data_IF_622266070505
#
_entry.id   IF_622266070505
#
_cell.length_a   1.000
_cell.length_b   1.000
_cell.length_c   1.000
_cell.angle_alpha   90.00
_cell.angle_beta   90.00
_cell.angle_gamma   90.00
#
_symmetry.space_group_name_H-M   'P 1'
#
loop_
_entity.id
_entity.type
_entity.pdbx_description
1 polymer ?
#
# COMPACT_ATOMS: atom_id res chain seq x y z
N UNK A 1 -4.97 -15.70 -4.12
CA UNK A 1 -5.55 -15.55 -5.50
C UNK A 1 -4.99 -14.55 -6.18
N UNK A 2 -4.55 -14.54 -7.24
CA UNK A 2 -4.06 -13.57 -8.21
C UNK A 2 -5.01 -12.84 -8.73
N UNK A 3 -5.04 -11.71 -8.76
CA UNK A 3 -5.71 -10.77 -9.53
C UNK A 3 -5.78 -9.79 -10.29
N UNK A 4 -5.99 -9.63 -11.61
CA UNK A 4 -5.73 -9.02 -12.84
C UNK A 4 -6.61 -8.21 -13.25
N UNK A 5 -6.47 -6.85 -13.27
CA UNK A 5 -7.07 -5.79 -13.41
C UNK A 5 -6.79 -4.94 -14.59
N UNK A 6 -7.55 -4.54 -15.63
CA UNK A 6 -7.25 -3.72 -16.71
C UNK A 6 -7.72 -2.05 -16.57
N UNK A 7 -7.15 -0.83 -17.07
CA UNK A 7 -7.63 -0.03 -17.33
C UNK A 7 -7.59 0.68 -18.23
N UNK A 8 -8.65 1.90 -18.76
CA UNK A 8 -9.06 2.00 -20.13
C UNK A 8 -7.98 3.20 -20.30
N UNK A 9 -6.87 3.22 -20.18
CA UNK A 9 -5.85 4.60 -20.63
C UNK A 9 -5.02 3.89 -22.42
N UNK A 10 -4.82 4.60 -22.69
CA UNK A 10 -3.83 4.51 -24.44
C UNK A 10 -2.64 3.31 -24.02
N UNK A 11 -2.99 3.09 -23.02
CA UNK A 11 -1.85 1.93 -22.20
C UNK A 11 -2.31 0.82 -22.15
N UNK A 12 -2.34 -0.24 -22.53
CA UNK A 12 -2.60 -1.45 -22.46
C UNK A 12 -1.84 -2.14 -20.83
N UNK A 13 -2.29 -1.57 -19.89
CA UNK A 13 -1.32 -1.83 -18.54
C UNK A 13 -2.14 -3.42 -17.59
N UNK A 14 -1.77 -4.09 -17.35
CA UNK A 14 -2.61 -4.60 -16.25
C UNK A 14 -1.44 -5.14 -14.64
N UNK A 15 -2.68 -4.40 -13.66
CA UNK A 15 -2.04 -4.79 -12.28
C UNK A 15 -2.29 -6.58 -11.73
N UNK A 16 -1.68 -7.06 -10.98
CA UNK A 16 -1.53 -8.11 -10.26
C UNK A 16 -1.35 -8.58 -9.22
N UNK A 17 -2.44 -8.36 -8.25
CA UNK A 17 -2.48 -8.38 -6.77
C UNK A 17 -2.77 -9.72 -6.44
N UNK A 18 -2.71 -9.58 -4.60
CA UNK A 18 -3.49 -11.07 -3.61
C UNK A 18 -4.65 -10.13 -3.95
N UNK A 19 -5.57 -11.42 -3.68
CA UNK A 19 -7.12 -11.29 -3.02
C UNK A 19 -7.00 -11.55 -1.54
N UNK A 20 -7.30 -10.32 -1.00
CA UNK A 20 -7.93 -10.10 0.84
C UNK A 20 -9.42 -11.40 0.29
N UNK A 21 -9.14 -12.47 0.66
CA UNK A 21 -10.63 -12.49 0.92
C UNK A 21 -11.01 -12.64 1.94
N UNK A 22 -11.23 -11.12 2.82
CA UNK A 22 -11.74 -11.29 4.65
C UNK A 22 -13.01 -11.69 4.64
N UNK A 23 -13.74 -12.42 4.32
CA UNK A 23 -14.90 -13.07 4.65
C UNK A 23 -14.99 -14.74 4.46
N UNK A 24 -15.18 -14.75 5.35
CA UNK A 24 -14.83 -16.55 5.57
C UNK A 24 -15.92 -17.75 4.70
N UNK A 25 -15.13 -18.11 3.56
CA UNK A 25 -15.61 -19.71 3.83
C UNK A 25 -14.96 -19.76 2.29
N UNK A 26 -14.22 -21.03 2.43
CA UNK A 26 -13.80 -21.99 0.98
C UNK A 26 -13.30 -23.37 1.47
N UNK A 27 -14.50 -24.02 1.48
CA UNK A 27 -14.23 -25.53 1.26
C UNK A 27 -14.09 -25.58 -0.12
N UNK A 28 -12.69 -27.03 -0.91
CA UNK A 28 -12.78 -27.57 -1.81
C UNK A 28 -11.85 -28.57 -1.68
N UNK A 29 -12.40 -29.31 -1.20
CA UNK A 29 -11.02 -30.87 -1.17
C UNK A 29 -10.79 -31.45 -2.71
N UNK A 30 -9.51 -31.51 -3.25
CA UNK A 30 -9.36 -32.64 -4.37
C UNK A 30 -8.10 -32.65 -4.31
N UNK A 31 -7.82 -34.37 -4.55
CA UNK A 31 -6.60 -34.94 -4.77
C UNK A 31 -5.92 -34.87 -6.03
N UNK A 32 -4.70 -35.09 -6.15
CA UNK A 32 -3.93 -34.74 -7.14
C UNK A 32 -3.52 -36.13 -7.94
N UNK A 33 -3.80 -36.01 -9.21
CA UNK A 33 -2.92 -37.08 -10.30
C UNK A 33 -1.77 -36.18 -11.26
N UNK A 34 -0.72 -36.40 -11.62
CA UNK A 34 -0.14 -36.49 -12.38
C UNK A 34 0.36 -35.03 -13.36
N UNK A 35 1.53 -35.21 -13.95
CA UNK A 35 1.95 -34.21 -14.39
C UNK A 35 1.73 -33.09 -15.70
N UNK A 36 1.18 -32.00 -15.65
CA UNK A 36 1.76 -31.01 -16.59
C UNK A 36 1.33 -29.74 -16.15
N UNK A 37 3.02 -28.88 -16.38
CA UNK A 37 2.70 -27.85 -15.70
C UNK A 37 2.24 -26.88 -16.31
N UNK A 38 0.60 -26.77 -15.83
CA UNK A 38 -0.13 -25.30 -15.59
C UNK A 38 -0.26 -24.13 -15.18
N UNK A 39 0.34 -23.06 -15.44
CA UNK A 39 0.61 -22.14 -15.16
C UNK A 39 -0.99 -21.20 -14.80
N UNK A 40 -1.51 -21.41 -13.82
CA UNK A 40 -2.89 -20.78 -13.46
C UNK A 40 -2.64 -18.98 -13.42
N UNK A 41 -3.38 -18.40 -14.09
CA UNK A 41 -3.22 -17.06 -14.07
C UNK A 41 -5.25 -16.92 -14.31
N UNK A 42 -5.64 -15.96 -13.23
CA UNK A 42 -6.83 -15.73 -13.21
C UNK A 42 -7.04 -13.73 -13.21
N UNK A 43 -7.96 -13.67 -14.39
CA UNK A 43 -8.18 -12.16 -14.49
C UNK A 43 -9.82 -11.79 -13.93
N UNK A 44 -10.03 -10.50 -14.09
CA UNK A 44 -11.35 -10.14 -13.69
C UNK A 44 -11.36 -8.59 -15.21
N UNK A 45 -12.73 -9.15 -16.06
CA UNK A 45 -12.50 -8.05 -16.67
C UNK A 45 -14.06 -7.51 -16.15
N UNK A 46 -14.02 -6.43 -16.08
CA UNK A 46 -15.59 -5.35 -15.53
C UNK A 46 -14.81 -4.59 -15.71
N UNK A 47 -15.38 -3.95 -16.71
CA UNK A 47 -15.12 -2.30 -17.46
C UNK A 47 -16.82 -2.06 -16.77
N UNK A 48 -16.84 -0.95 -15.85
CA UNK A 48 -17.64 -0.45 -15.74
C UNK A 48 -17.67 1.04 -16.36
N UNK A 49 -18.26 1.30 -17.49
CA UNK A 49 -18.17 3.25 -18.10
C UNK A 49 -19.12 3.97 -16.67
N UNK A 50 -18.31 5.32 -16.77
CA UNK A 50 -18.94 6.11 -16.40
C UNK A 50 -20.16 7.24 -16.62
N UNK A 51 -20.72 7.35 -15.54
CA UNK A 51 -21.12 8.59 -15.59
C UNK A 51 -21.29 9.27 -14.89
N UNK A 52 -21.32 10.68 -15.81
CA UNK A 52 -21.84 12.02 -14.83
C UNK A 52 -22.72 11.96 -13.80
N UNK A 53 -22.36 12.81 -12.63
CA UNK A 53 -23.71 13.72 -11.93
C UNK A 53 -22.38 15.06 -11.10
N UNK A 54 -22.93 15.93 -12.48
CA UNK A 54 -23.12 17.30 -11.21
C UNK A 54 -23.52 17.69 -10.39
N UNK A 55 -22.96 18.85 -10.06
CA UNK A 55 -23.91 19.65 -8.51
C UNK A 55 -23.49 18.86 -7.61
N UNK A 56 -23.26 20.65 -6.60
CA UNK A 56 -23.12 21.13 -6.36
C UNK A 56 -23.49 21.76 -4.86
N UNK A 57 -22.58 22.22 -3.95
CA UNK A 57 -22.75 22.29 -2.47
C UNK A 57 -23.07 23.42 -2.25
N UNK A 58 -24.63 23.25 -1.43
CA UNK A 58 -25.16 24.68 -0.91
C UNK A 58 -24.87 24.43 0.61
N UNK A 59 -24.99 25.45 0.77
CA UNK A 59 -24.32 25.69 2.57
C UNK A 59 -26.28 26.25 3.01
N UNK A 60 -27.00 25.76 4.14
CA UNK A 60 -27.99 26.34 5.27
C UNK A 60 -27.67 25.91 6.68
N UNK A 61 -27.64 27.07 7.27
CA UNK A 61 -27.47 26.98 8.24
C UNK A 61 -28.57 27.21 9.18
N UNK A 62 -28.99 26.49 10.07
CA UNK A 62 -29.67 27.15 11.20
C UNK A 62 -29.93 26.07 12.24
N UNK A 63 -29.85 27.25 13.62
CA UNK A 63 -30.12 26.10 15.26
C UNK A 63 -31.34 26.10 15.37
N UNK A 64 -31.68 24.77 15.71
CA UNK A 64 -32.12 24.80 17.55
C UNK A 64 -32.36 23.52 17.64
N UNK A 65 -32.25 22.67 19.18
CA UNK A 65 -32.04 21.67 20.03
C UNK A 65 -33.78 20.95 20.03
N UNK A 66 -33.52 20.01 19.90
CA UNK A 66 -34.59 18.72 20.47
C UNK A 66 -34.07 17.58 20.43
N UNK A 67 -34.44 16.52 21.70
CA UNK A 67 -34.57 14.95 21.81
C UNK A 67 -35.37 14.45 20.82
N UNK A 68 -34.86 13.29 20.35
CA UNK A 68 -35.76 12.12 20.16
C UNK A 68 -35.13 11.15 19.29
N UNK A 69 -35.17 10.17 19.85
CA UNK A 69 -34.61 8.53 19.30
C UNK A 69 -35.26 8.40 17.93
N UNK A 70 -34.50 8.26 17.29
CA UNK A 70 -34.67 8.06 15.52
C UNK A 70 -33.87 6.53 15.04
N UNK A 71 -34.27 5.45 15.14
CA UNK A 71 -33.34 4.07 14.85
C UNK A 71 -33.01 4.10 13.26
N UNK A 72 -31.82 4.78 13.00
CA UNK A 72 -31.08 4.65 11.88
C UNK A 72 -30.99 2.90 11.17
N UNK A 73 -32.14 2.70 10.31
CA UNK A 73 -31.97 1.76 9.43
C UNK A 73 -30.89 1.87 8.66
N UNK A 74 -29.86 0.76 8.93
CA UNK A 74 -28.93 0.76 7.69
C UNK A 74 -29.24 0.49 6.27
N UNK A 75 -29.20 1.14 5.26
CA UNK A 75 -29.76 0.07 3.95
C UNK A 75 -28.48 -0.23 3.82
N UNK A 76 -28.86 -1.90 3.86
CA UNK A 76 -28.24 -2.69 3.44
C UNK A 76 -27.54 -2.78 1.55
N UNK A 77 -26.61 -1.69 1.25
CA UNK A 77 -26.43 -2.14 -0.02
C UNK A 77 -26.11 -3.70 0.09
N UNK A 78 -25.85 -4.26 -0.96
CA UNK A 78 -25.58 -5.30 -0.68
C UNK A 78 -24.12 -5.51 -1.18
N UNK A 79 -23.41 -6.04 -0.33
CA UNK A 79 -21.81 -5.95 -0.86
C UNK A 79 -21.78 -6.71 -1.74
N UNK A 80 -20.84 -5.86 -2.59
CA UNK A 80 -20.47 -6.83 -4.02
C UNK A 80 -19.67 -7.88 -3.54
N UNK A 81 -20.63 -9.03 -3.82
CA UNK A 81 -20.01 -10.21 -3.73
C UNK A 81 -18.69 -10.16 -4.49
N UNK A 82 -17.34 -10.74 -3.84
CA UNK A 82 -16.20 -11.26 -4.46
C UNK A 82 -16.43 -11.80 -5.28
N UNK A 83 -16.19 -11.26 -6.60
CA UNK A 83 -16.39 -12.23 -8.03
C UNK A 83 -14.95 -13.46 -7.79
N UNK A 84 -15.44 -14.42 -7.72
CA UNK A 84 -14.87 -15.49 -8.14
C UNK A 84 -13.75 -15.94 -9.67
N UNK A 85 -12.48 -15.16 -9.02
CA UNK A 85 -11.40 -14.82 -9.77
C UNK A 85 -11.68 -16.38 -11.37
N UNK A 86 -12.23 -15.89 -12.67
CA UNK A 86 -12.13 -16.84 -13.81
C UNK A 86 -10.53 -17.38 -13.92
N UNK A 87 -10.64 -18.52 -14.25
CA UNK A 87 -9.38 -19.25 -15.34
C UNK A 87 -9.01 -18.08 -16.45
N UNK A 88 -8.21 -17.50 -16.76
CA UNK A 88 -7.59 -17.28 -18.23
C UNK A 88 -7.98 -18.27 -18.83
N UNK A 89 -8.99 -18.15 -19.70
CA UNK A 89 -9.20 -18.82 -21.21
C UNK A 89 -8.43 -18.60 -22.27
N UNK A 90 -7.69 -17.64 -22.50
CA UNK A 90 -6.43 -17.62 -23.77
C UNK A 90 -5.18 -16.52 -22.78
N UNK A 91 -3.86 -17.02 -22.54
CA UNK A 91 -3.18 -16.52 -21.72
C UNK A 91 -2.27 -15.25 -22.65
N UNK A 92 -2.52 -15.74 -23.27
CA UNK A 92 -1.30 -15.67 -24.77
C UNK A 92 -1.74 -14.44 -25.26
N UNK A 93 -3.01 -14.08 -25.95
CA UNK A 93 -3.62 -13.32 -26.16
C UNK A 93 -3.76 -12.04 -24.99
N UNK A 94 -4.36 -12.31 -23.74
CA UNK A 94 -4.16 -11.10 -22.60
C UNK A 94 -2.45 -10.40 -22.67
N UNK A 95 -1.69 -11.74 -22.28
CA UNK A 95 -0.51 -11.26 -22.91
C UNK A 95 0.00 -10.12 -23.76
N UNK A 96 0.04 -10.71 -25.27
CA UNK A 96 0.49 -10.02 -26.35
C UNK A 96 -0.69 -8.36 -26.77
N UNK A 97 -2.28 -8.46 -25.87
CA UNK A 97 -2.67 -6.68 -25.57
C UNK A 97 -1.93 -6.42 -24.55
N UNK A 98 -0.93 -6.70 -24.12
CA UNK A 98 -0.39 -5.65 -22.63
C UNK A 98 0.87 -5.42 -23.32
N UNK A 99 1.46 -3.95 -22.81
CA UNK A 99 2.86 -3.70 -23.43
C UNK A 99 3.09 -3.84 -21.45
N UNK A 100 2.68 -3.34 -20.28
CA UNK A 100 3.03 -2.92 -19.00
C UNK A 100 2.36 -3.95 -17.96
N UNK A 101 2.98 -4.67 -17.23
CA UNK A 101 2.57 -5.48 -16.22
C UNK A 101 2.75 -4.79 -14.57
N UNK A 102 2.14 -4.33 -13.84
CA UNK A 102 2.24 -3.57 -12.54
C UNK A 102 1.93 -5.13 -11.77
N UNK A 103 2.97 -5.55 -11.03
CA UNK A 103 2.88 -6.47 -9.69
C UNK A 103 2.96 -5.81 -8.56
N UNK A 104 1.86 -6.25 -7.73
CA UNK A 104 2.24 -6.63 -6.24
C UNK A 104 2.84 -7.22 -5.47
N UNK A 105 3.63 -6.63 -4.41
CA UNK A 105 5.04 -7.81 -4.04
C UNK A 105 4.77 -9.07 -2.92
N UNK A 106 4.31 -8.14 -1.76
CA UNK A 106 3.62 -9.28 -1.01
C UNK A 106 2.53 -10.42 -1.12
N UNK A 107 2.68 -10.97 -0.87
CA UNK A 107 1.98 -12.50 -1.13
C UNK A 107 1.42 -12.68 -3.14
N UNK A 108 2.60 -11.87 -3.93
CA UNK A 108 2.52 -12.36 -5.25
C UNK A 108 3.77 -12.66 -5.70
N UNK A 109 5.32 -11.75 -5.07
CA UNK A 109 5.81 -12.01 -6.01
C UNK A 109 6.90 -13.13 -4.70
N UNK A 110 6.49 -12.73 -3.34
CA UNK A 110 7.21 -13.93 -1.81
C UNK A 110 6.20 -13.69 -1.19
N UNK A 111 6.45 -14.76 -0.48
CA UNK A 111 5.85 -14.50 0.82
C UNK A 111 7.08 -14.47 2.10
N UNK A 112 7.28 -13.70 2.76
CA UNK A 112 8.26 -13.51 3.73
C UNK A 112 9.40 -13.27 2.87
N UNK A 113 10.55 -13.86 2.99
CA UNK A 113 11.63 -13.83 2.14
C UNK A 113 11.63 -14.94 1.53
N UNK A 114 10.66 -16.06 1.30
CA UNK A 114 10.49 -16.58 0.22
C UNK A 114 9.88 -16.64 -1.08
N UNK A 115 10.33 -16.79 -2.45
CA UNK A 115 9.40 -16.32 -3.69
C UNK A 115 8.47 -17.59 -3.61
N UNK A 116 7.36 -16.76 -4.36
CA UNK A 116 6.44 -18.14 -4.77
C UNK A 116 6.65 -18.67 -6.21
N UNK A 117 5.99 -19.84 -6.16
CA UNK A 117 6.66 -20.92 -7.23
C UNK A 117 6.49 -20.23 -8.25
N UNK A 118 6.70 -20.50 -9.50
CA UNK A 118 6.78 -19.94 -10.87
C UNK A 118 6.84 -18.31 -11.32
N UNK A 119 7.45 -17.35 -10.38
CA UNK A 119 7.29 -16.03 -10.14
C UNK A 119 8.83 -15.78 -11.46
N UNK A 120 10.14 -16.42 -11.11
CA UNK A 120 11.11 -16.22 -11.89
C UNK A 120 10.98 -16.52 -13.31
N UNK A 121 9.97 -17.33 -13.61
CA UNK A 121 9.90 -18.30 -14.59
C UNK A 121 8.50 -17.39 -15.78
N UNK A 122 7.57 -17.07 -14.98
CA UNK A 122 6.93 -15.66 -15.48
C UNK A 122 7.43 -14.06 -15.57
N UNK A 123 8.09 -13.95 -14.71
CA UNK A 123 8.93 -12.92 -15.07
C UNK A 123 9.88 -12.36 -16.06
N UNK A 124 10.66 -13.93 -16.56
CA UNK A 124 11.80 -14.15 -17.91
C UNK A 124 10.66 -14.10 -18.75
N UNK A 125 9.72 -15.01 -19.17
CA UNK A 125 9.00 -15.11 -20.00
C UNK A 125 8.13 -13.75 -20.57
N UNK A 126 7.60 -12.92 -19.33
CA UNK A 126 7.02 -11.35 -19.84
C UNK A 126 8.32 -10.55 -20.35
N UNK A 127 9.52 -10.60 -19.79
CA UNK A 127 10.49 -9.38 -20.22
C UNK A 127 10.91 -9.91 -21.73
N UNK A 128 11.28 -11.71 -21.98
CA UNK A 128 11.53 -11.92 -23.17
C UNK A 128 10.27 -11.57 -24.26
N UNK A 129 8.97 -11.52 -24.16
CA UNK A 129 7.85 -11.11 -24.87
C UNK A 129 8.07 -9.14 -25.11
N UNK A 130 9.35 -8.78 -24.65
CA UNK A 130 9.13 -7.13 -24.82
C UNK A 130 8.16 -6.58 -23.88
N UNK A 131 7.44 -7.32 -22.62
CA UNK A 131 6.54 -6.58 -21.53
C UNK A 131 7.72 -5.66 -20.54
N UNK A 132 7.05 -4.84 -20.61
CA UNK A 132 7.86 -3.72 -19.17
C UNK A 132 7.16 -4.46 -17.78
N UNK A 133 7.97 -4.20 -16.92
CA UNK A 133 7.53 -4.83 -15.28
C UNK A 133 7.53 -3.50 -14.32
N UNK A 134 6.76 -3.68 -13.60
CA UNK A 134 6.92 -2.30 -12.01
C UNK A 134 6.31 -3.49 -11.18
N UNK A 135 6.90 -3.06 -9.88
CA UNK A 135 6.64 -4.13 -8.82
C UNK A 135 6.49 -2.88 -7.85
N UNK A 136 5.06 -2.89 -7.55
CA UNK A 136 4.11 -2.13 -6.43
C UNK A 136 4.47 -2.80 -5.26
N UNK A 137 4.42 -1.90 -4.04
CA UNK A 137 4.20 -2.46 -2.87
C UNK A 137 3.61 -1.47 -1.98
N UNK A 138 3.07 -1.55 -1.30
CA UNK A 138 1.89 -1.30 0.28
C UNK A 138 3.30 -0.75 1.76
N UNK A 139 3.87 -1.58 1.17
CA UNK A 139 5.05 -2.10 2.47
C UNK A 139 6.12 -1.06 2.56
N UNK A 140 6.03 -0.32 3.53
CA UNK A 140 6.95 1.61 3.47
C UNK A 140 8.16 1.01 4.50
N UNK A 141 8.58 -0.56 4.85
CA UNK A 141 9.61 -0.62 6.04
C UNK A 141 10.57 -0.31 4.69
N UNK A 142 11.07 -0.34 3.57
CA UNK A 142 12.21 -0.78 2.83
C UNK A 142 11.93 0.28 1.70
N UNK A 143 13.19 1.58 1.62
CA UNK A 143 13.36 1.93 0.42
C UNK A 143 13.39 0.66 -0.64
N UNK A 144 13.13 1.83 -1.90
CA UNK A 144 13.54 0.92 -3.11
C UNK A 144 14.74 0.56 -3.27
N UNK A 145 16.22 1.21 -3.41
CA UNK A 145 17.58 0.67 -2.64
C UNK A 145 17.19 -0.94 -2.11
N UNK A 146 16.85 -0.49 -0.95
CA UNK A 146 16.59 -1.78 0.07
C UNK A 146 15.55 -3.03 -1.30
N UNK A 147 14.63 -2.52 -1.49
CA UNK A 147 13.83 -3.86 -2.27
C UNK A 147 14.78 -4.20 -3.33
N UNK A 148 14.97 -3.39 -4.21
CA UNK A 148 16.52 -4.07 -4.71
C UNK A 148 17.34 -5.20 -4.77
N UNK A 149 17.77 -5.09 -3.02
CA UNK A 149 18.50 -6.03 -2.97
C UNK A 149 18.13 -7.18 -2.60
N UNK A 150 16.36 -6.30 -2.08
CA UNK A 150 15.63 -8.33 -1.74
C UNK A 150 15.66 -8.47 -2.45
N UNK A 151 14.91 -8.27 -3.73
CA UNK A 151 15.23 -9.11 -5.32
C UNK A 151 16.24 -9.49 -5.51
N UNK A 152 17.32 -8.69 -5.71
CA UNK A 152 18.75 -9.32 -5.90
C UNK A 152 18.78 -10.84 -4.86
N UNK A 153 18.67 -10.81 -3.46
CA UNK A 153 18.72 -12.03 -2.72
C UNK A 153 17.90 -13.24 -2.84
N UNK A 154 17.01 -12.85 -3.69
CA UNK A 154 15.62 -13.73 -3.99
C UNK A 154 15.98 -14.44 -5.50
N UNK A 155 17.29 -13.60 -6.16
CA UNK A 155 17.59 -14.50 -7.57
C UNK A 155 16.86 -13.38 -8.50
N UNK A 156 16.49 -13.14 -8.40
CA UNK A 156 15.40 -11.43 -9.17
C UNK A 156 16.50 -10.50 -9.39
N UNK A 157 16.78 -10.08 -11.23
CA UNK A 157 17.15 -8.76 -11.25
C UNK A 157 16.46 -7.88 -11.55
N UNK A 158 16.29 -6.86 -10.67
CA UNK A 158 14.89 -5.80 -10.92
C UNK A 158 16.26 -4.61 -10.42
N UNK A 159 15.64 -3.29 -11.54
CA UNK A 159 16.30 -2.00 -11.46
C UNK A 159 15.57 -0.92 -10.25
N UNK A 160 15.79 -0.42 -9.89
CA UNK A 160 15.34 0.85 -8.85
C UNK A 160 13.99 1.61 -9.02
N UNK A 161 14.72 1.82 -10.98
CA UNK A 161 13.45 2.47 -11.28
C UNK A 161 11.86 1.37 -12.05
N UNK A 162 12.16 0.08 -11.47
CA UNK A 162 11.30 -0.80 -11.77
C UNK A 162 10.26 -1.04 -10.17
N UNK A 163 10.61 -0.61 -9.34
CA UNK A 163 10.46 -0.02 -8.06
C UNK A 163 9.45 0.74 -7.11
N UNK A 164 8.35 0.60 -6.72
CA UNK A 164 7.20 1.42 -6.48
C UNK A 164 6.65 1.54 -5.13
N UNK A 165 7.46 1.62 -4.07
CA UNK A 165 7.16 1.40 -2.40
C UNK A 165 6.55 2.77 -2.03
N UNK A 166 5.45 2.20 -1.33
CA UNK A 166 4.37 3.61 -0.55
C UNK A 166 5.61 4.40 0.59
N UNK A 167 6.89 4.08 0.31
CA UNK A 167 8.24 5.05 0.93
C UNK A 167 8.31 5.78 0.51
N UNK A 168 8.27 5.47 -0.69
CA UNK A 168 8.99 6.23 -1.97
C UNK A 168 7.49 7.41 -2.36
N UNK A 169 6.69 6.43 -2.46
CA UNK A 169 5.51 7.10 -2.55
C UNK A 169 5.22 8.50 -1.68
N UNK A 170 5.59 8.53 -0.50
CA UNK A 170 5.04 9.15 0.52
C UNK A 170 6.16 10.72 -0.01
N UNK A 171 8.03 10.77 0.11
CA UNK A 171 8.37 11.49 -0.43
C UNK A 171 8.41 12.08 -1.71
N UNK A 172 8.08 11.50 -2.76
CA UNK A 172 7.55 11.37 -4.14
C UNK A 172 6.20 12.39 -4.18
N UNK A 173 5.11 12.31 -3.37
CA UNK A 173 4.09 13.18 -3.00
C UNK A 173 4.76 14.53 -2.20
N UNK A 174 5.44 14.24 -1.63
CA UNK A 174 6.05 15.62 -0.71
C UNK A 174 6.59 16.38 -1.47
N UNK A 175 7.90 15.71 -2.62
CA UNK A 175 8.47 16.86 -3.59
C UNK A 175 7.09 17.65 -4.68
N UNK A 176 5.97 16.71 -4.84
CA UNK A 176 5.22 16.67 -5.78
C UNK A 176 4.53 17.95 -5.43
N UNK A 177 4.36 18.40 -4.20
CA UNK A 177 3.49 19.15 -3.14
C UNK A 177 4.49 20.86 -2.94
N UNK A 178 5.51 20.48 -3.52
CA UNK A 178 6.52 21.63 -3.39
C UNK A 178 6.61 21.88 -1.66
N UNK A 179 6.70 20.89 -0.74
CA UNK A 179 6.94 20.60 0.57
C UNK A 179 8.27 21.50 1.15
N UNK A 180 8.02 22.83 2.06
CA UNK A 180 8.52 23.58 2.14
C UNK A 180 9.81 23.19 2.59
N UNK A 181 11.42 23.54 2.31
CA UNK A 181 12.69 23.44 2.75
C UNK A 181 13.48 23.60 4.02
N UNK A 182 12.64 24.64 4.87
CA UNK A 182 12.56 24.45 5.81
C UNK A 182 12.28 23.87 6.63
N UNK A 183 11.12 23.53 6.33
CA UNK A 183 10.01 22.52 6.76
C UNK A 183 10.79 20.50 7.43
N UNK A 184 9.98 19.91 8.26
CA UNK A 184 10.61 18.89 8.72
C UNK A 184 9.34 17.64 8.15
N UNK A 185 9.80 16.78 8.31
CA UNK A 185 8.76 15.36 8.24
C UNK A 185 8.90 15.04 9.53
N UNK A 186 7.87 14.49 10.51
CA UNK A 186 7.67 13.81 11.65
C UNK A 186 7.64 11.85 11.09
N UNK A 187 8.32 11.31 11.49
CA UNK A 187 7.88 10.43 10.72
C UNK A 187 7.79 9.00 11.98
N UNK A 188 6.28 8.19 12.05
CA UNK A 188 5.76 6.93 12.71
C UNK A 188 6.11 6.00 11.75
N UNK A 189 6.72 5.13 11.76
CA UNK A 189 7.73 3.97 10.65
C UNK A 189 9.20 3.82 10.54
N UNK A 190 9.10 3.25 9.51
CA UNK A 190 10.74 1.94 9.80
C UNK A 190 11.74 2.97 8.69
N UNK A 191 13.18 2.27 8.70
CA UNK A 191 14.11 2.94 7.62
C UNK A 191 13.84 3.48 6.51
N UNK A 192 12.88 2.52 6.07
CA UNK A 192 12.71 2.64 4.44
C UNK A 192 11.97 4.30 4.05
N UNK A 193 11.03 4.81 5.10
CA UNK A 193 10.33 5.63 4.84
C UNK A 193 11.54 7.46 5.30
N UNK A 194 12.61 7.13 5.76
CA UNK A 194 13.78 8.06 6.32
C UNK A 194 14.98 8.07 4.83
N UNK A 195 15.27 6.96 4.41
CA UNK A 195 16.00 7.07 2.93
C UNK A 195 15.45 7.60 2.52
N UNK A 196 13.55 7.42 1.75
CA UNK A 196 13.32 7.77 0.46
C UNK A 196 13.47 9.45 0.69
N UNK A 197 13.16 10.06 2.11
CA UNK A 197 12.91 11.27 2.19
C UNK A 197 14.17 11.93 2.16
N UNK A 198 15.42 11.60 2.97
CA UNK A 198 16.69 11.65 2.55
C UNK A 198 17.20 11.38 0.81
N UNK A 199 16.75 10.56 0.23
CA UNK A 199 16.67 10.63 -1.47
C UNK A 199 16.07 12.22 -2.17
N UNK A 200 15.36 12.52 -1.65
CA UNK A 200 14.40 13.33 -2.24
C UNK A 200 14.85 14.82 -1.47
N UNK A 201 15.62 15.04 -0.49
CA UNK A 201 16.37 16.01 -0.08
C UNK A 201 15.47 16.41 1.07
N UNK A 202 14.67 16.06 1.67
CA UNK A 202 13.56 16.55 2.53
C UNK A 202 14.32 16.08 4.02
N UNK A 203 14.13 17.19 5.09
CA UNK A 203 14.54 16.84 6.27
C UNK A 203 13.27 16.30 7.19
N UNK A 204 14.01 15.17 8.13
CA UNK A 204 13.03 14.25 8.67
C UNK A 204 13.57 14.57 10.48
N UNK A 205 12.65 13.71 11.26
CA UNK A 205 13.19 13.03 12.62
C UNK A 205 12.02 11.97 13.28
N UNK A 206 12.09 11.10 13.73
CA UNK A 206 11.54 10.35 14.84
C UNK A 206 12.19 8.78 13.52
N UNK A 207 11.11 8.46 13.40
CA UNK A 207 11.47 6.81 12.73
C UNK A 207 11.89 5.89 13.75
N UNK A 208 12.51 4.98 13.69
CA UNK A 208 13.53 3.92 14.54
C UNK A 208 14.18 4.39 15.36
N UNK A 209 14.54 5.28 15.47
CA UNK A 209 15.11 6.11 16.45
C UNK A 209 14.44 6.16 17.61
N UNK A 210 13.48 6.75 17.66
CA UNK A 210 12.17 7.14 18.84
C UNK A 210 11.78 5.99 19.77
N UNK A 211 12.06 4.80 19.11
CA UNK A 211 11.55 3.79 19.81
C UNK A 211 11.50 2.98 20.72
N UNK A 212 12.73 3.62 21.64
CA UNK A 212 12.77 3.68 22.96
C UNK A 212 12.55 4.55 23.75
N UNK A 213 11.69 5.72 23.13
CA UNK A 213 11.17 7.00 24.26
C UNK A 213 9.94 6.71 24.30
N UNK A 214 9.62 7.51 26.09
CA UNK A 214 8.72 7.39 26.58
C UNK A 214 8.30 8.34 27.22
N UNK A 215 7.30 8.74 27.77
CA UNK A 215 6.51 9.81 28.17
C UNK A 215 6.48 9.87 29.52
N UNK A 216 6.68 11.06 30.04
CA UNK A 216 6.33 11.10 31.60
C UNK A 216 5.28 11.79 31.48
N UNK A 217 4.48 11.35 32.75
CA UNK A 217 2.85 11.53 33.26
C UNK A 217 3.12 12.14 34.49
N UNK A 218 3.72 13.10 34.23
CA UNK A 218 3.73 14.27 35.70
C UNK A 218 3.00 15.08 35.45
N UNK A 219 2.24 15.91 36.67
CA UNK A 219 1.82 17.22 36.54
C UNK A 219 2.86 17.96 36.42
N UNK A 220 2.43 19.17 35.58
CA UNK A 220 3.60 20.38 34.69
C UNK A 220 4.94 19.69 34.08
N UNK A 221 4.64 18.40 33.51
CA UNK A 221 5.26 18.01 32.40
C UNK A 221 4.65 18.71 31.43
N UNK A 222 5.52 19.51 30.60
CA UNK A 222 4.69 19.23 28.99
C UNK A 222 5.78 18.31 28.05
N UNK A 223 5.52 18.05 26.82
CA UNK A 223 5.79 17.38 26.01
C UNK A 223 6.23 18.26 24.71
N UNK A 224 7.52 19.20 24.41
CA UNK A 224 8.02 19.66 23.49
C UNK A 224 7.81 18.66 21.87
N UNK A 225 7.55 19.58 21.37
CA UNK A 225 7.72 19.10 20.04
C UNK A 225 8.32 19.73 19.29
N UNK A 226 8.72 19.80 17.65
CA UNK A 226 9.41 20.96 17.32
C UNK A 226 8.24 21.65 15.99
N UNK A 227 8.49 22.42 16.21
CA UNK A 227 7.42 23.49 15.70
C UNK A 227 8.08 23.78 13.70
N UNK A 228 8.82 23.40 13.38
CA UNK A 228 9.60 23.20 11.95
C UNK A 228 8.91 21.88 11.32
N UNK A 229 8.17 20.92 12.00
CA UNK A 229 7.39 19.67 11.32
C UNK A 229 6.48 20.42 10.51
N UNK A 230 6.00 20.14 9.38
CA UNK A 230 5.16 20.56 8.03
C UNK A 230 4.73 19.22 7.90
N UNK A 231 4.77 17.90 8.28
CA UNK A 231 3.86 16.65 7.74
C UNK A 231 4.67 15.69 8.58
N UNK A 232 3.44 14.53 9.45
CA UNK A 232 3.55 13.39 9.70
C UNK A 232 3.11 12.10 8.76
N UNK A 233 4.18 11.59 8.52
CA UNK A 233 4.12 10.68 7.82
C UNK A 233 4.40 9.31 8.50
N UNK A 234 2.97 8.55 8.26
CA UNK A 234 3.05 7.20 8.83
C UNK A 234 2.58 5.85 8.52
N UNK A 235 3.78 5.10 8.51
CA UNK A 235 3.70 3.30 7.58
C UNK A 235 3.83 2.62 9.10
N UNK A 236 4.17 1.27 8.24
CA UNK A 236 4.14 0.25 9.68
C UNK A 236 5.46 0.58 10.44
N UNK A 237 5.43 0.80 11.48
CA UNK A 237 6.37 0.49 12.87
C UNK A 237 6.84 -0.42 13.77
N UNK A 238 7.67 -1.55 13.95
CA UNK A 238 7.92 -2.09 14.33
C UNK A 238 8.35 -1.62 16.68
N UNK A 239 8.55 -0.20 16.10
CA UNK A 239 9.30 0.62 17.12
C UNK A 239 7.84 1.25 17.91
N UNK A 240 7.02 0.88 17.33
CA UNK A 240 5.67 1.85 17.72
C UNK A 240 5.99 1.69 18.92
N UNK A 241 5.48 3.20 19.90
CA UNK A 241 5.55 3.69 21.17
C UNK A 241 4.20 4.65 21.65
N UNK A 242 3.76 4.98 22.61
CA UNK A 242 2.89 5.75 23.21
C UNK A 242 3.77 7.31 22.91
N UNK A 243 5.05 7.43 22.69
CA UNK A 243 5.96 9.03 22.49
C UNK A 243 5.44 9.41 20.86
N UNK A 244 5.67 8.07 19.70
CA UNK A 244 5.51 8.52 18.80
C UNK A 244 4.29 9.47 18.29
N UNK A 245 3.37 8.69 18.91
CA UNK A 245 1.69 8.84 18.50
C UNK A 245 1.28 10.22 19.28
N UNK A 246 1.76 10.84 20.39
CA UNK A 246 1.57 12.05 21.36
C UNK A 246 2.65 13.10 20.63
N UNK A 247 4.21 12.51 20.21
CA UNK A 247 4.59 13.82 19.22
C UNK A 247 4.40 14.04 17.94
N UNK A 248 3.35 13.14 16.97
CA UNK A 248 2.78 13.58 16.12
C UNK A 248 1.24 14.03 16.03
N UNK A 249 0.85 13.47 17.72
CA UNK A 249 -0.71 14.26 17.30
C UNK A 249 -0.12 15.63 17.89
N UNK A 250 0.70 16.18 18.23
CA UNK A 250 1.03 17.53 18.89
C UNK A 250 1.18 18.57 17.87
N UNK A 251 2.71 17.83 16.61
CA UNK A 251 2.68 18.29 15.57
C UNK A 251 1.50 18.72 14.49
N UNK A 252 0.10 17.54 14.25
CA UNK A 252 -0.80 17.61 13.73
C UNK A 252 -1.66 18.35 13.96
N UNK A 253 -1.71 19.10 15.43
CA UNK A 253 -2.32 19.86 15.99
C UNK A 253 -2.20 21.17 16.27
N UNK A 254 -0.82 21.03 16.35
CA UNK A 254 -0.51 22.59 16.68
C UNK A 254 0.85 23.47 16.28
N UNK A 255 0.96 23.05 14.92
CA UNK A 255 1.83 23.26 14.14
C UNK A 255 0.63 23.62 12.79
N UNK A 256 0.76 24.68 12.53
CA UNK A 256 -0.37 25.42 11.30
C UNK A 256 -0.04 24.49 9.94
N UNK A 257 -0.92 23.65 9.55
CA UNK A 257 -0.81 23.12 8.20
C UNK A 257 -0.29 21.77 8.46
N UNK A 258 0.27 21.59 9.14
CA UNK A 258 0.99 20.40 9.52
C UNK A 258 0.17 18.98 8.68
N UNK A 259 0.52 19.07 7.46
CA UNK A 259 -0.06 17.32 6.90
C UNK A 259 -0.25 16.41 7.37
N UNK A 260 -0.79 15.55 7.03
CA UNK A 260 -1.07 13.58 7.82
C UNK A 260 -0.98 13.32 6.67
N UNK A 261 0.07 12.06 6.68
CA UNK A 261 0.33 10.95 5.33
C UNK A 261 0.38 9.57 5.81
N UNK A 262 -0.35 8.60 5.65
CA UNK A 262 -0.64 7.61 5.40
C UNK A 262 -0.07 6.74 4.45
N UNK A 263 1.09 6.07 4.65
CA UNK A 263 1.95 5.57 3.32
C UNK A 263 1.05 3.97 2.87
N UNK A 264 0.34 3.48 3.41
CA UNK A 264 -0.97 2.68 2.57
C UNK A 264 -2.34 2.95 4.21
N UNK A 265 -3.06 1.87 4.22
CA UNK A 265 -4.17 1.43 5.02
C UNK A 265 -4.24 0.44 5.23
N UNK A 266 -3.84 -0.45 5.11
CA UNK A 266 -4.02 -1.95 5.10
C UNK A 266 -3.80 -2.69 6.36
N UNK A 267 -4.86 -3.10 6.85
CA UNK A 267 -5.10 -3.56 8.11
C UNK A 267 -4.28 -4.49 8.72
N UNK A 268 -3.99 -5.51 7.96
CA UNK A 268 -3.27 -6.80 7.56
C UNK A 268 -2.17 -6.45 7.05
N UNK A 269 -0.69 -7.46 7.17
CA UNK A 269 0.68 -7.69 6.38
C UNK A 269 1.55 -9.20 6.64
N UNK A 270 1.47 -9.31 5.81
CA UNK A 270 2.56 -10.25 5.91
C UNK A 270 4.15 -10.52 5.33
N UNK A 271 4.30 -10.48 7.05
CA UNK A 271 6.01 -10.15 7.71
C UNK A 271 6.71 -11.76 7.30
N UNK A 272 6.54 -12.91 7.87
CA UNK A 272 6.29 -13.95 7.79
C UNK A 272 5.91 -14.81 7.04
N UNK A 273 6.90 -15.99 6.40
CA UNK A 273 6.26 -17.08 5.36
C UNK A 273 5.58 -18.17 6.54
N UNK A 274 5.75 -17.61 7.97
CA UNK A 274 5.13 -19.00 8.23
C UNK A 274 3.66 -18.20 8.92
N UNK A 275 3.21 -16.94 9.04
CA UNK A 275 2.46 -15.99 8.84
C UNK A 275 1.52 -15.58 8.44
N UNK A 276 0.01 -15.65 7.82
CA UNK A 276 -0.51 -15.22 7.32
C UNK A 276 -1.48 -14.59 7.73
N UNK A 277 -1.14 -13.47 7.64
CA UNK A 277 -2.20 -11.66 8.07
C UNK A 277 -1.80 -11.54 9.51
N UNK A 278 -1.13 -11.08 9.65
CA UNK A 278 -0.27 -10.33 11.26
C UNK A 278 -1.23 -9.56 11.02
N UNK A 279 -2.22 -9.29 12.26
CA UNK A 279 -3.01 -8.39 12.72
C UNK A 279 -4.40 -8.98 13.36
#
# INVERSE_FOLDING_TARGET
>A
MMLMTSSSTNYNIISISTCSSSRRSCVAGGTLIGPSLNYRFLANKNISTTTHLSSGWRINSSSSSSSSSSKMEISNHPAAAAAAAQPLLNPDELIDSVETFIFDCDGVIWKGDSLIDGVPQTLDMLRSKGKRLVFVTNNSTKSRKQYGKKFETLGLTVSEEEIFASSFAAAAYLKSIDFPKDKKVYVVGEDGILKELQLAGIQYLGGPDDGGKNIELKPGYLMEHDESVGAVVVGFDRYFNYYKIQYATLCIRENPGCLFIATNRDAVTHLTDAQEWAG
#
